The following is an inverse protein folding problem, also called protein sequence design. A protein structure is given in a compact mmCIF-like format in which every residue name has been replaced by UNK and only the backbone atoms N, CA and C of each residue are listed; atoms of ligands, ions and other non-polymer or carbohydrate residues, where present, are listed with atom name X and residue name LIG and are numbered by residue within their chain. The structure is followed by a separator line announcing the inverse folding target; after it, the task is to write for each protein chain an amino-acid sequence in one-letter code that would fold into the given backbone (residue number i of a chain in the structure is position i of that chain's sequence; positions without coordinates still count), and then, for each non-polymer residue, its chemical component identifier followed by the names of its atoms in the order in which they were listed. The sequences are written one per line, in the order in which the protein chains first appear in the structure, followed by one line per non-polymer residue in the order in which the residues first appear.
data_IF_931928420583
#
_entry.id   IF_931928420583
#
_cell.length_a   1.000
_cell.length_b   1.000
_cell.length_c   1.000
_cell.angle_alpha   90.00
_cell.angle_beta   90.00
_cell.angle_gamma   90.00
#
_symmetry.space_group_name_H-M   'P 1'
#
loop_
_entity.id
_entity.type
_entity.pdbx_description
1 polymer ?
#
# COMPACT_ATOMS: atom_id res chain seq x y z
N UNK A 1 15.44 7.02 2.57
CA UNK A 1 16.60 6.25 2.54
C UNK A 1 17.60 6.59 3.25
N UNK A 2 17.78 8.29 3.19
CA UNK A 2 18.86 9.12 4.00
C UNK A 2 17.98 9.06 5.42
N UNK A 3 17.01 9.37 5.57
CA UNK A 3 16.70 9.36 7.38
C UNK A 3 16.77 7.99 7.97
N UNK A 4 16.50 6.98 7.04
CA UNK A 4 16.65 5.12 7.83
C UNK A 4 18.34 5.48 7.85
N UNK A 5 19.61 5.65 6.89
CA UNK A 5 20.63 5.85 7.37
C UNK A 5 21.31 6.66 8.87
N UNK A 6 20.55 8.12 8.42
CA UNK A 6 21.23 8.77 9.59
C UNK A 6 20.11 8.28 10.75
N UNK A 7 19.54 7.21 11.20
CA UNK A 7 18.77 6.72 12.54
C UNK A 7 19.56 5.39 12.26
N UNK A 8 20.46 4.75 11.97
CA UNK A 8 20.90 3.41 11.96
C UNK A 8 20.27 2.02 11.37
N UNK A 9 19.23 2.76 10.60
CA UNK A 9 18.17 1.91 10.10
C UNK A 9 18.85 1.35 8.36
N UNK A 10 18.39 0.53 8.09
CA UNK A 10 18.92 -0.25 6.67
C UNK A 10 18.09 -1.02 5.77
N UNK A 11 17.79 0.21 5.21
CA UNK A 11 16.46 -0.29 3.95
C UNK A 11 16.49 -0.26 2.70
N UNK A 12 16.62 -1.14 1.68
CA UNK A 12 16.15 -1.14 0.68
C UNK A 12 14.95 -0.63 0.31
N UNK A 13 15.30 0.57 -1.13
CA UNK A 13 13.88 0.93 -1.30
C UNK A 13 14.04 1.26 -2.95
N UNK A 14 13.44 0.77 -3.51
CA UNK A 14 13.32 0.91 -5.30
C UNK A 14 11.78 1.74 -5.80
N UNK A 15 12.29 2.52 -6.51
CA UNK A 15 11.80 3.59 -7.11
C UNK A 15 10.89 2.97 -8.91
N UNK A 16 9.99 2.11 -8.63
CA UNK A 16 9.53 1.87 -9.48
C UNK A 16 8.38 2.63 -10.25
N UNK A 17 7.97 2.54 -11.85
CA UNK A 17 7.00 2.89 -12.22
C UNK A 17 6.13 1.43 -12.77
N UNK A 18 5.50 0.86 -11.77
CA UNK A 18 4.62 -0.40 -11.71
C UNK A 18 3.47 -0.21 -12.83
N UNK A 19 3.68 0.84 -13.65
CA UNK A 19 2.56 0.52 -15.18
C UNK A 19 3.81 -0.15 -16.03
N UNK A 20 4.84 -0.03 -15.96
CA UNK A 20 5.67 -0.65 -17.18
C UNK A 20 6.70 -1.70 -16.29
N UNK A 21 7.20 -1.27 -15.32
CA UNK A 21 7.65 -2.29 -14.70
C UNK A 21 7.12 -3.12 -13.49
N UNK A 22 7.69 -4.70 -13.35
CA UNK A 22 7.65 -6.04 -12.49
C UNK A 22 7.92 -5.70 -11.13
N UNK A 23 7.11 -5.83 -10.02
CA UNK A 23 7.62 -5.65 -8.57
C UNK A 23 8.62 -6.36 -8.92
N UNK A 24 9.77 -5.83 -8.21
CA UNK A 24 10.88 -6.69 -7.72
C UNK A 24 10.84 -7.89 -6.71
N UNK A 25 11.77 -9.24 -7.05
CA UNK A 25 11.31 -10.27 -6.16
C UNK A 25 11.51 -10.38 -4.80
N UNK A 26 12.33 -8.88 -4.70
CA UNK A 26 13.22 -8.96 -3.15
C UNK A 26 13.83 -10.04 -2.52
N UNK A 27 13.74 -10.62 -1.44
CA UNK A 27 13.39 -10.40 -0.49
C UNK A 27 13.25 -8.89 -0.21
N UNK A 28 12.04 -8.34 0.64
CA UNK A 28 12.14 -7.01 1.02
C UNK A 28 11.90 -6.62 3.12
N UNK A 29 12.12 -5.86 3.46
CA UNK A 29 12.10 -6.10 5.45
C UNK A 29 10.83 -5.31 5.00
N UNK A 30 10.16 -3.88 3.93
CA UNK A 30 9.86 -3.03 3.78
C UNK A 30 9.45 -2.95 2.36
N UNK A 31 8.17 -2.79 2.04
CA UNK A 31 7.34 -2.34 0.73
C UNK A 31 6.65 -1.34 1.03
N UNK A 32 6.60 -0.08 0.44
CA UNK A 32 5.34 0.92 0.66
C UNK A 32 4.80 0.95 -1.04
N UNK A 33 3.40 1.09 -0.67
CA UNK A 33 3.01 1.08 -1.83
C UNK A 33 1.33 2.25 -1.48
N UNK A 34 1.87 3.53 -2.13
CA UNK A 34 0.47 4.77 -1.95
C UNK A 34 0.44 5.49 -3.54
N UNK A 35 -1.29 5.64 -3.17
CA UNK A 35 -1.48 5.90 -3.70
C UNK A 35 -1.86 5.52 -5.42
N UNK A 36 -1.28 4.51 -5.50
CA UNK A 36 -1.31 3.12 -6.88
C UNK A 36 -2.10 2.26 -6.76
N UNK A 37 -3.15 2.29 -7.29
CA UNK A 37 -4.03 0.18 -7.43
C UNK A 37 -4.11 -0.32 -8.53
N UNK A 38 -3.20 -0.98 -8.62
CA UNK A 38 -3.37 -2.72 -9.39
C UNK A 38 -3.81 -3.53 -8.08
N UNK A 39 -4.89 -4.00 -8.38
CA UNK A 39 -5.34 -5.10 -7.70
C UNK A 39 -4.31 -6.27 -7.13
N UNK A 40 -4.14 -6.31 -8.60
CA UNK A 40 -3.41 -7.87 -9.21
C UNK A 40 -1.96 -8.19 -8.17
N UNK A 41 -1.32 -6.91 -7.55
CA UNK A 41 -0.61 -6.87 -6.70
C UNK A 41 -0.22 -6.92 -5.61
N UNK A 42 -1.62 -7.53 -5.15
CA UNK A 42 -1.07 -7.58 -3.57
C UNK A 42 -0.59 -9.24 -3.18
N UNK A 43 -1.39 -10.12 -4.17
CA UNK A 43 -0.06 -12.00 -4.18
C UNK A 43 1.46 -10.83 -4.06
N UNK A 44 1.87 -10.37 -4.87
CA UNK A 44 3.00 -10.37 -5.33
C UNK A 44 3.89 -9.10 -4.40
N UNK A 45 3.22 -8.25 -3.76
CA UNK A 45 3.59 -8.11 -2.14
C UNK A 45 4.01 -8.85 -1.40
N UNK A 46 3.50 -9.96 -1.15
CA UNK A 46 3.27 -10.97 -0.05
C UNK A 46 4.86 -11.86 -0.76
N UNK A 47 5.08 -12.05 -2.21
CA UNK A 47 6.69 -12.53 -2.74
C UNK A 47 7.36 -12.05 -2.50
N UNK A 48 7.51 -10.51 -2.47
CA UNK A 48 8.25 -9.25 -2.31
C UNK A 48 8.81 -9.51 -1.30
N UNK A 49 8.12 -9.62 -0.16
CA UNK A 49 8.61 -9.08 1.34
C UNK A 49 9.23 -10.40 2.42
N UNK A 50 9.87 -10.09 2.75
CA UNK A 50 10.67 -11.29 3.75
C UNK A 50 9.91 -11.97 4.76
N UNK A 51 10.00 -12.85 5.33
CA UNK A 51 9.40 -13.55 6.77
C UNK A 51 9.40 -12.24 7.80
N UNK A 52 8.39 -11.81 7.91
CA UNK A 52 8.14 -10.51 9.31
C UNK A 52 8.48 -9.38 8.74
N UNK A 53 8.13 -9.19 7.52
CA UNK A 53 8.52 -8.07 6.71
C UNK A 53 7.14 -7.18 6.57
N UNK A 54 6.97 -6.06 6.53
CA UNK A 54 5.79 -5.04 6.37
C UNK A 54 5.71 -4.62 4.96
N UNK A 55 4.28 -4.66 4.88
CA UNK A 55 3.73 -3.59 3.95
C UNK A 55 2.87 -2.73 4.63
N UNK A 56 3.05 -1.42 3.95
CA UNK A 56 2.48 -0.06 4.01
C UNK A 56 1.69 0.03 2.79
N UNK A 57 0.16 0.44 2.64
CA UNK A 57 -0.20 0.46 1.43
C UNK A 57 -1.49 1.78 1.54
N UNK A 58 -1.29 2.00 1.38
CA UNK A 58 -2.62 3.93 1.11
C UNK A 58 -3.03 4.04 -0.56
N UNK A 59 -4.88 4.05 -0.81
CA UNK A 59 -5.09 4.29 -1.62
C UNK A 59 -6.48 5.31 -1.14
N UNK A 60 -6.66 6.32 -2.06
CA UNK A 60 -7.73 7.04 -1.81
C UNK A 60 -9.03 6.12 -2.01
N UNK A 61 -10.51 5.95 -1.75
CA UNK A 61 -11.80 5.81 -1.86
C UNK A 61 -12.74 6.42 -2.13
N UNK A 62 -13.61 5.60 -3.14
CA UNK A 62 -14.59 5.95 -4.00
C UNK A 62 -15.48 7.46 -3.17
N UNK A 63 -15.36 7.42 -1.76
CA UNK A 63 -15.91 8.20 -0.86
C UNK A 63 -15.72 9.37 -1.42
N UNK A 64 -14.24 9.73 -1.98
CA UNK A 64 -13.94 11.03 -2.54
C UNK A 64 -14.77 11.91 -3.38
N UNK A 65 -15.94 10.95 -4.34
CA UNK A 65 -16.39 11.22 -5.44
C UNK A 65 -17.79 12.14 -4.32
N UNK A 66 -17.78 11.89 -3.45
CA UNK A 66 -19.01 13.13 -2.20
C UNK A 66 -18.36 14.18 -2.45
N UNK A 67 -16.70 14.69 -2.74
CA UNK A 67 -16.52 16.03 -2.65
C UNK A 67 -15.84 16.72 -3.54
N UNK A 68 -15.65 15.78 -4.22
CA UNK A 68 -14.56 15.89 -5.98
C UNK A 68 -14.73 15.03 -6.74
N UNK A 69 -14.72 15.92 -8.27
CA UNK A 69 -14.96 15.04 -9.24
C UNK A 69 -13.79 14.11 -10.02
N UNK A 70 -12.95 14.08 -9.36
CA UNK A 70 -11.62 13.47 -9.74
C UNK A 70 -10.71 12.60 -8.55
N UNK A 71 -10.34 11.84 -8.75
CA UNK A 71 -10.09 10.93 -10.09
C UNK A 71 -11.12 10.27 -10.38
N UNK A 72 -11.61 9.69 -11.25
CA UNK A 72 -12.53 8.67 -12.06
C UNK A 72 -12.47 7.23 -10.78
N UNK A 73 -13.91 6.59 -10.79
CA UNK A 73 -14.26 5.73 -9.39
C UNK A 73 -13.14 4.37 -10.04
N UNK A 74 -12.60 4.01 -11.02
CA UNK A 74 -11.88 2.80 -11.62
C UNK A 74 -10.61 3.11 -10.90
N UNK A 75 -9.93 4.15 -10.65
CA UNK A 75 -8.67 4.72 -9.68
C UNK A 75 -8.93 4.73 -8.37
N UNK A 76 -10.26 4.37 -7.78
CA UNK A 76 -10.19 4.38 -6.38
C UNK A 76 -10.93 2.74 -5.84
N UNK A 77 -10.44 2.60 -4.49
CA UNK A 77 -11.39 1.37 -3.97
C UNK A 77 -12.66 2.00 -3.53
N UNK A 78 -13.03 0.63 -3.58
CA UNK A 78 -14.68 1.13 -3.83
C UNK A 78 -14.58 0.66 -1.40
N UNK A 79 -15.66 1.59 -1.37
CA UNK A 79 -15.34 1.53 0.21
C UNK A 79 -15.82 0.20 0.78
N UNK A 80 -14.61 0.51 1.87
CA UNK A 80 -14.97 -1.24 2.50
C UNK A 80 -14.18 -2.58 2.00
N UNK A 81 -13.13 -2.21 0.59
CA UNK A 81 -12.97 -3.10 -0.47
C UNK A 81 -11.52 -3.68 0.53
N UNK A 82 -10.74 -2.62 1.02
CA UNK A 82 -9.50 -3.16 1.09
C UNK A 82 -9.31 -4.39 2.45
N UNK A 83 -9.96 -4.73 3.22
CA UNK A 83 -9.29 -5.83 3.55
C UNK A 83 -9.67 -6.99 2.84
N UNK A 84 -10.50 -6.80 1.66
CA UNK A 84 -11.04 -7.97 0.76
C UNK A 84 -9.47 -8.45 -0.38
N UNK A 85 -8.91 -7.41 -0.43
CA UNK A 85 -7.60 -7.24 -1.23
C UNK A 85 -6.31 -8.28 -0.38
N UNK A 86 -6.43 -8.02 0.80
CA UNK A 86 -5.31 -8.25 2.13
C UNK A 86 -4.67 -10.23 1.95
N UNK A 87 -3.82 -10.78 0.87
CA UNK A 87 -3.75 -12.05 1.65
C UNK A 87 -3.33 -12.44 2.90
N UNK A 88 -4.38 -14.12 3.00
CA UNK A 88 -3.89 -14.56 4.58
C UNK A 88 -2.54 -15.00 4.97
N UNK A 89 -1.71 -14.87 3.80
CA UNK A 89 0.03 -14.66 4.01
C UNK A 89 0.32 -13.49 4.95
N UNK A 90 -0.52 -12.66 4.98
CA UNK A 90 -0.21 -11.01 5.28
C UNK A 90 -0.92 -10.95 6.87
N UNK A 91 -0.29 -10.82 7.97
CA UNK A 91 -1.21 -10.22 9.02
C UNK A 91 -1.68 -8.63 9.11
N UNK A 92 -3.16 -8.40 9.17
CA UNK A 92 -3.18 -7.07 9.31
C UNK A 92 -2.70 -6.53 10.97
N UNK A 93 -1.66 -5.34 10.82
CA UNK A 93 -1.44 -4.88 11.71
C UNK A 93 -2.68 -3.47 12.47
N UNK A 94 -2.71 -2.74 11.32
CA UNK A 94 -3.32 -1.72 11.84
C UNK A 94 -4.42 -1.21 10.23
N UNK A 95 -5.59 -1.08 10.31
CA UNK A 95 -6.69 -0.76 9.19
C UNK A 95 -7.23 0.13 9.44
N UNK A 96 -7.27 1.11 9.13
CA UNK A 96 -8.01 2.61 8.77
C UNK A 96 -8.25 3.15 7.61
N UNK A 97 -9.86 3.82 7.69
CA UNK A 97 -10.54 3.92 5.87
C UNK A 97 -11.12 5.75 6.89
N UNK A 98 -10.82 6.36 6.05
CA UNK A 98 -11.29 7.65 6.54
C UNK A 98 -10.98 8.54 6.48
N UNK A 99 -11.65 9.94 6.95
CA UNK A 99 -11.16 11.52 5.83
C UNK A 99 -9.86 11.61 6.31
N UNK A 100 -8.89 12.69 5.95
CA UNK A 100 -8.15 12.89 6.40
C UNK A 100 -8.40 14.66 6.98
N UNK A 101 -7.54 15.25 7.33
CA UNK A 101 -7.73 16.63 7.15
C UNK A 101 -7.84 17.29 6.17
N UNK A 102 -6.56 17.35 5.17
CA UNK A 102 -6.29 17.47 4.04
C UNK A 102 -7.74 17.43 3.15
N UNK A 103 -8.30 16.48 3.38
CA UNK A 103 -9.83 16.43 2.75
C UNK A 103 -9.96 15.52 1.89
N UNK A 104 -9.58 14.06 1.89
CA UNK A 104 -9.14 13.13 0.93
C UNK A 104 -9.81 12.24 2.22
N UNK A 105 -10.28 11.05 1.70
CA UNK A 105 -10.83 9.77 1.52
C UNK A 105 -9.71 8.78 1.43
N UNK A 106 -9.26 8.29 2.58
CA UNK A 106 -8.12 7.11 2.39
C UNK A 106 -8.19 6.15 3.17
N UNK A 107 -8.20 4.48 2.31
CA UNK A 107 -7.89 3.65 2.91
C UNK A 107 -6.34 3.47 2.94
N UNK A 108 -6.22 2.28 4.37
CA UNK A 108 -4.91 2.28 4.80
C UNK A 108 -4.24 1.03 5.50
N UNK A 109 -3.73 0.23 5.30
CA UNK A 109 -3.30 -0.60 5.61
C UNK A 109 -2.03 -1.07 6.34
N UNK A 110 -1.03 -1.16 7.36
CA UNK A 110 0.47 -2.04 7.60
C UNK A 110 0.06 -2.98 8.13
N UNK A 111 0.90 -3.94 6.85
CA UNK A 111 0.35 -5.48 7.34
C UNK A 111 1.74 -6.28 7.21
N UNK A 112 2.04 -7.45 8.41
CA UNK A 112 3.19 -7.82 8.23
C UNK A 112 3.24 -9.28 7.56
N UNK A 113 4.16 -9.83 6.92
CA UNK A 113 4.38 -11.36 6.05
C UNK A 113 4.18 -12.25 7.13
N UNK A 114 3.58 -13.35 7.56
CA UNK A 114 3.65 -14.16 8.13
C UNK A 114 4.87 -15.24 8.47
#
# INVERSE_FOLDING_TARGET
RELARQEGLELETVALDLTRDPLPPGPFELVLCFHYLQRELFPAFVEALAPGGLLLFSQPTQINLERHSNPSARFLLEPGELPSLIPPALEVVRLEEDWLEEGRHEARVIARRR
#
